data_IF_269958908401
#
_entry.id   IF_269958908401
#
_cell.length_a   1.000
_cell.length_b   1.000
_cell.length_c   1.000
_cell.angle_alpha   90.00
_cell.angle_beta   90.00
_cell.angle_gamma   90.00
#
_symmetry.space_group_name_H-M   'P 1'
#
loop_
_entity.id
_entity.type
_entity.pdbx_description
1 polymer ?
#
# COMPACT_ATOMS: atom_id res chain seq x y z
N UNK A 1 -7.78 14.64 -9.54
CA UNK A 1 -7.16 13.85 -10.42
C UNK A 1 -5.43 14.32 -10.24
N UNK A 2 -4.83 13.30 -9.40
CA UNK A 2 -3.27 13.08 -9.42
C UNK A 2 -2.76 13.30 -10.91
N UNK A 3 -2.27 14.09 -11.22
CA UNK A 3 -1.07 14.44 -13.02
C UNK A 3 -0.22 14.32 -12.19
N UNK A 4 0.97 13.83 -12.91
CA UNK A 4 2.50 14.07 -13.37
C UNK A 4 2.34 15.65 -14.23
N UNK A 5 2.90 16.61 -13.22
CA UNK A 5 2.99 17.79 -13.92
C UNK A 5 4.78 17.56 -14.70
N UNK A 6 5.73 17.87 -13.42
CA UNK A 6 6.83 17.57 -13.84
C UNK A 6 7.99 17.15 -13.03
N UNK A 7 9.02 16.49 -13.57
CA UNK A 7 9.64 15.45 -12.68
C UNK A 7 11.01 16.57 -12.09
N UNK A 8 11.49 16.25 -10.86
CA UNK A 8 12.39 17.17 -10.16
C UNK A 8 13.29 16.12 -9.44
N UNK A 9 14.77 16.43 -9.29
CA UNK A 9 15.86 15.31 -8.68
C UNK A 9 15.17 15.99 -6.92
N UNK A 10 15.14 14.75 -6.38
CA UNK A 10 14.97 14.75 -5.16
C UNK A 10 15.79 14.83 -4.27
N UNK A 11 17.42 15.16 -4.47
CA UNK A 11 18.61 15.69 -3.61
C UNK A 11 18.43 16.51 -4.24
N UNK A 12 18.15 17.73 -5.33
CA UNK A 12 18.48 18.92 -5.43
C UNK A 12 16.82 19.65 -4.65
N UNK A 13 15.65 18.94 -4.58
CA UNK A 13 14.31 19.44 -3.57
C UNK A 13 15.09 19.58 -2.11
N UNK A 14 15.73 18.18 -1.83
CA UNK A 14 15.63 18.12 -0.30
C UNK A 14 16.91 19.16 0.04
N UNK A 15 17.44 19.52 -1.19
CA UNK A 15 18.17 21.03 -0.40
C UNK A 15 17.72 22.22 -0.17
N UNK A 16 16.67 22.62 -0.91
CA UNK A 16 16.06 23.93 -0.96
C UNK A 16 15.04 23.97 0.72
N UNK A 17 15.27 25.25 0.82
CA UNK A 17 14.15 25.96 2.02
C UNK A 17 12.92 25.69 2.07
N UNK A 18 12.11 25.49 2.73
CA UNK A 18 10.61 25.96 2.51
C UNK A 18 9.78 27.17 1.84
N UNK A 19 10.67 28.06 1.39
CA UNK A 19 10.16 29.74 0.83
C UNK A 19 10.73 28.66 -0.56
N UNK A 20 12.08 28.32 -0.71
CA UNK A 20 12.19 27.82 -2.20
C UNK A 20 11.34 26.78 -2.66
N UNK A 21 10.70 25.76 -2.03
CA UNK A 21 9.85 24.64 -2.16
C UNK A 21 8.52 25.39 -2.40
N UNK A 22 8.27 26.44 -1.54
CA UNK A 22 7.16 27.25 -1.80
C UNK A 22 7.17 27.79 -3.29
N UNK A 23 7.57 28.86 -3.22
CA UNK A 23 8.06 29.15 -4.66
C UNK A 23 8.31 28.42 -5.87
N UNK A 24 8.68 27.25 -5.53
CA UNK A 24 8.89 26.37 -6.81
C UNK A 24 7.45 25.77 -6.95
N UNK A 25 6.21 25.38 -6.21
CA UNK A 25 5.20 25.35 -6.32
C UNK A 25 4.53 25.93 -7.02
N UNK A 26 4.54 27.46 -6.44
CA UNK A 26 4.06 28.93 -6.89
C UNK A 26 4.22 28.78 -8.22
N UNK A 27 5.36 28.35 -9.17
CA UNK A 27 5.71 28.65 -10.57
C UNK A 27 5.47 27.68 -11.26
N UNK A 28 5.08 26.03 -10.90
CA UNK A 28 4.60 25.15 -11.72
C UNK A 28 3.16 25.65 -11.70
N UNK A 29 2.38 25.79 -10.72
CA UNK A 29 1.14 26.37 -10.80
C UNK A 29 0.98 27.43 -11.89
N UNK A 30 1.83 28.59 -12.19
CA UNK A 30 1.41 29.25 -12.78
C UNK A 30 1.75 29.14 -14.10
N UNK A 31 2.90 28.16 -14.20
CA UNK A 31 2.71 27.71 -15.56
C UNK A 31 1.93 26.60 -16.09
N UNK A 32 1.51 26.05 -15.22
CA UNK A 32 -0.13 25.12 -15.75
C UNK A 32 -1.38 25.40 -16.01
N UNK A 33 -1.53 26.78 -15.68
CA UNK A 33 -2.77 27.51 -15.51
C UNK A 33 -3.37 26.82 -14.45
N UNK A 34 -3.14 26.16 -12.88
CA UNK A 34 -3.72 25.71 -11.91
C UNK A 34 -4.13 27.55 -11.54
N UNK A 35 -5.50 27.05 -10.65
CA UNK A 35 -5.63 28.35 -9.49
C UNK A 35 -4.77 27.43 -7.85
N UNK A 36 -5.15 28.48 -7.44
CA UNK A 36 -3.95 28.83 -6.39
C UNK A 36 -4.81 27.90 -5.40
N UNK A 37 -6.02 26.91 -5.36
CA UNK A 37 -6.37 26.36 -4.88
C UNK A 37 -6.03 24.70 -4.80
N UNK A 38 -5.29 24.74 -5.85
CA UNK A 38 -4.44 23.64 -6.72
C UNK A 38 -3.50 23.13 -5.75
N UNK A 39 -3.17 21.42 -5.08
CA UNK A 39 -2.24 21.47 -4.14
C UNK A 39 -1.25 20.78 -4.88
N UNK A 40 0.29 21.22 -4.85
CA UNK A 40 1.53 20.58 -5.75
C UNK A 40 1.84 19.79 -4.71
N UNK A 41 2.38 18.41 -5.11
CA UNK A 41 2.75 17.44 -4.13
C UNK A 41 3.71 16.93 -4.27
N UNK A 42 5.44 16.78 -4.04
CA UNK A 42 6.47 15.88 -4.29
C UNK A 42 6.45 14.69 -3.67
N UNK A 43 6.47 13.83 -4.51
CA UNK A 43 6.38 12.43 -4.42
C UNK A 43 7.61 12.09 -4.94
N UNK A 44 8.32 11.07 -4.09
CA UNK A 44 9.53 10.77 -4.41
C UNK A 44 8.90 8.56 -4.59
N UNK A 45 9.15 9.22 -5.75
CA UNK A 45 9.10 7.27 -6.29
C UNK A 45 10.79 6.73 -5.91
N UNK A 46 10.22 5.47 -4.96
CA UNK A 46 11.32 3.99 -4.73
C UNK A 46 11.93 4.10 -6.11
N UNK A 47 12.91 4.01 -6.26
CA UNK A 47 13.48 4.01 -7.89
C UNK A 47 13.26 2.34 -7.70
N UNK A 48 13.70 1.32 -6.49
CA UNK A 48 13.60 0.15 -6.87
C UNK A 48 12.19 -0.55 -6.12
N UNK A 49 11.34 0.32 -6.04
CA UNK A 49 9.67 -0.44 -5.37
C UNK A 49 9.41 -1.01 -7.45
N UNK A 50 8.84 -1.61 -7.30
CA UNK A 50 8.11 -2.91 -8.52
C UNK A 50 9.51 -3.25 -9.47
N UNK A 51 9.79 -4.22 -8.72
CA UNK A 51 11.22 -5.22 -9.10
C UNK A 51 9.91 -6.69 -9.48
N UNK A 52 8.48 -6.23 -9.79
CA UNK A 52 7.84 -7.09 -10.27
C UNK A 52 8.65 -9.10 -10.54
N UNK A 53 9.16 -9.07 -10.94
CA UNK A 53 10.22 -10.09 -11.54
C UNK A 53 10.77 -10.95 -10.56
N UNK A 54 11.14 -9.88 -9.49
CA UNK A 54 11.53 -10.79 -8.35
C UNK A 54 10.27 -10.62 -7.11
N UNK A 55 9.17 -10.07 -7.10
CA UNK A 55 8.10 -9.77 -6.40
C UNK A 55 7.72 -11.32 -6.66
N UNK A 56 7.06 -11.56 -7.80
CA UNK A 56 6.54 -12.88 -8.04
C UNK A 56 7.55 -14.23 -7.84
N UNK A 57 8.55 -14.25 -7.11
CA UNK A 57 9.49 -15.47 -6.95
C UNK A 57 8.72 -15.51 -5.16
N UNK A 58 7.92 -14.94 -4.40
CA UNK A 58 7.53 -14.87 -3.18
C UNK A 58 6.16 -14.64 -3.70
N UNK A 59 5.47 -15.07 -4.24
CA UNK A 59 4.17 -14.83 -4.51
C UNK A 59 3.57 -16.29 -4.07
N UNK A 60 3.84 -17.12 -4.40
CA UNK A 60 3.13 -18.51 -4.22
C UNK A 60 3.95 -18.89 -2.16
N UNK A 61 4.95 -18.35 -1.67
CA UNK A 61 5.12 -18.40 -0.45
C UNK A 61 4.34 -17.70 0.44
N UNK A 62 3.55 -16.17 -0.53
CA UNK A 62 2.92 -15.42 0.30
C UNK A 62 1.65 -16.11 0.27
N UNK A 63 1.15 -16.43 -1.24
CA UNK A 63 -0.25 -17.02 -0.96
C UNK A 63 -0.58 -18.41 -0.57
N UNK A 64 0.22 -19.42 -0.12
CA UNK A 64 0.39 -20.11 0.57
C UNK A 64 0.35 -20.02 2.01
N UNK A 65 1.00 -19.48 2.70
CA UNK A 65 1.15 -18.97 3.70
C UNK A 65 0.12 -18.42 4.43
N UNK A 66 -0.81 -16.93 3.69
CA UNK A 66 -2.45 -16.71 3.73
C UNK A 66 -3.29 -18.16 3.84
N UNK A 67 -3.01 -19.16 3.03
CA UNK A 67 -4.30 -19.43 2.72
C UNK A 67 -4.29 -20.53 3.67
N UNK A 68 -2.62 -21.12 4.63
CA UNK A 68 -2.52 -21.51 5.85
C UNK A 68 -3.25 -21.13 7.00
N UNK A 69 -3.31 -20.13 6.81
CA UNK A 69 -4.09 -19.32 7.81
C UNK A 69 -5.28 -18.73 7.94
N UNK A 70 -6.02 -19.34 6.96
CA UNK A 70 -6.99 -19.14 6.35
C UNK A 70 -7.40 -17.51 6.23
N UNK A 71 -6.93 -16.78 5.07
CA UNK A 71 -7.01 -15.31 4.99
C UNK A 71 -7.13 -15.28 3.39
N UNK A 72 -7.73 -14.68 2.85
CA UNK A 72 -7.89 -14.42 1.07
C UNK A 72 -5.95 -14.02 0.63
N UNK A 73 -5.91 -15.33 0.21
CA UNK A 73 -4.14 -14.91 -0.39
C UNK A 73 -4.25 -13.43 -1.27
N UNK A 74 -5.23 -12.58 -1.66
CA UNK A 74 -5.21 -11.78 -2.43
C UNK A 74 -4.16 -10.54 -1.58
N UNK A 75 -4.60 -10.21 -0.42
CA UNK A 75 -4.15 -9.73 0.58
C UNK A 75 -2.32 -10.10 0.16
N UNK A 76 -1.91 -10.77 0.79
CA UNK A 76 -0.42 -11.28 0.44
C UNK A 76 0.17 -10.87 -0.65
N UNK A 77 -0.79 -11.34 -2.22
CA UNK A 77 -0.35 -10.43 -3.47
C UNK A 77 0.19 -8.90 -3.39
N UNK A 78 -1.14 -8.49 -2.82
CA UNK A 78 -0.99 -7.16 -2.69
C UNK A 78 0.11 -6.56 -1.74
N UNK A 79 0.13 -6.81 -0.70
CA UNK A 79 1.50 -6.24 0.03
C UNK A 79 2.70 -6.34 -0.43
N UNK A 80 2.89 -7.47 -0.63
CA UNK A 80 4.02 -7.84 -1.46
C UNK A 80 4.37 -7.11 -2.76
N UNK A 81 3.53 -6.91 -3.61
CA UNK A 81 3.87 -5.90 -4.63
C UNK A 81 3.86 -4.23 -4.34
N UNK A 82 3.66 -4.03 -3.08
CA UNK A 82 3.95 -2.59 -2.83
C UNK A 82 4.95 -2.27 -1.62
N UNK A 83 5.23 -3.08 -1.03
CA UNK A 83 6.34 -3.29 0.60
C UNK A 83 7.45 -3.51 -0.33
N UNK A 84 8.32 -4.45 0.30
CA UNK A 84 9.45 -4.49 -0.15
C UNK A 84 9.81 -6.16 -0.37
N UNK A 85 9.91 -6.63 -1.57
CA UNK A 85 9.46 -7.94 -1.85
C UNK A 85 10.89 -9.05 -1.82
N UNK A 86 11.73 -7.81 -1.88
CA UNK A 86 12.81 -7.96 -2.41
C UNK A 86 14.78 -7.64 -1.38
N UNK A 87 13.79 -6.91 -0.79
CA UNK A 87 15.32 -6.07 0.03
C UNK A 87 14.34 -5.68 1.71
N UNK A 88 15.65 -6.51 2.41
CA UNK A 88 15.09 -6.44 4.29
C UNK A 88 15.39 -5.46 4.43
N UNK A 89 14.28 -4.19 4.27
CA UNK A 89 14.69 -2.60 4.66
C UNK A 89 14.03 -2.61 5.70
N UNK A 90 14.05 -1.62 6.77
CA UNK A 90 13.60 -0.69 7.81
C UNK A 90 13.00 0.65 6.97
N UNK A 91 11.64 0.65 6.94
CA UNK A 91 10.98 1.92 6.82
C UNK A 91 11.83 2.55 7.83
N UNK A 92 11.98 4.46 7.75
CA UNK A 92 11.65 5.57 8.17
C UNK A 92 10.93 4.98 9.50
N UNK A 93 9.78 4.37 9.71
CA UNK A 93 8.88 4.51 11.00
C UNK A 93 9.47 2.96 11.75
N UNK A 94 10.12 2.88 11.45
CA UNK A 94 11.14 0.97 12.01
C UNK A 94 10.24 0.12 11.33
N UNK A 95 9.13 -0.05 10.01
CA UNK A 95 8.51 -0.85 10.08
C UNK A 95 9.90 -2.23 8.97
N UNK A 96 9.81 -3.35 9.12
CA UNK A 96 10.46 -3.84 8.57
C UNK A 96 10.55 -5.83 7.79
N UNK A 97 10.49 -6.13 6.90
CA UNK A 97 11.27 -7.40 6.22
C UNK A 97 9.60 -7.18 4.91
N UNK A 98 9.47 -8.54 4.64
CA UNK A 98 8.72 -8.63 3.12
C UNK A 98 7.40 -7.74 3.65
N UNK A 99 7.00 -8.10 4.51
CA UNK A 99 5.24 -7.45 4.89
C UNK A 99 5.23 -6.19 5.45
N UNK A 100 6.63 -5.55 5.71
CA UNK A 100 7.15 -4.04 6.25
C UNK A 100 6.39 -3.90 7.88
N UNK A 101 5.83 -5.17 8.58
CA UNK A 101 5.81 -5.34 9.73
C UNK A 101 6.56 -4.16 10.90
N UNK A 102 5.21 -3.56 11.64
CA UNK A 102 6.11 -3.10 13.22
C UNK A 102 6.85 -4.38 13.80
N UNK A 103 7.35 -2.95 15.11
CA UNK A 103 8.09 -4.24 16.09
C UNK A 103 6.96 -5.00 16.64
N UNK A 104 6.01 -3.94 17.86
CA UNK A 104 4.97 -4.61 17.92
C UNK A 104 3.78 -5.02 17.65
N UNK A 105 3.66 -5.23 16.73
CA UNK A 105 3.09 -5.73 15.59
C UNK A 105 3.11 -7.38 15.45
N UNK A 106 4.61 -7.15 15.26
CA UNK A 106 5.31 -8.62 15.05
C UNK A 106 5.44 -9.33 16.62
N UNK A 107 5.66 -8.80 17.17
CA UNK A 107 6.03 -9.60 18.97
C UNK A 107 4.57 -9.81 19.10
N UNK A 108 3.26 -8.99 18.73
CA UNK A 108 2.00 -9.27 19.44
C UNK A 108 1.92 -10.64 18.67
N UNK A 109 1.78 -11.17 17.18
CA UNK A 109 1.59 -12.28 16.88
C UNK A 109 3.01 -13.18 17.05
N UNK A 110 3.88 -13.11 17.84
CA UNK A 110 4.72 -14.51 18.60
C UNK A 110 6.09 -14.40 17.47
N UNK A 111 6.12 -13.42 17.03
CA UNK A 111 7.73 -13.10 16.50
C UNK A 111 8.65 -12.54 17.55
N UNK A 112 9.77 -12.82 17.59
CA UNK A 112 10.88 -12.64 18.22
C UNK A 112 11.80 -11.41 17.54
N UNK A 113 11.46 -10.59 18.30
CA UNK A 113 12.26 -8.85 17.76
C UNK A 113 13.08 -8.46 19.06
N UNK A 114 13.96 -8.14 18.92
CA UNK A 114 15.12 -7.54 20.32
C UNK A 114 16.45 -7.48 19.75
N UNK A 115 17.68 -6.84 19.98
CA UNK A 115 18.59 -6.40 19.57
C UNK A 115 19.40 -7.45 18.36
N UNK A 116 19.02 -8.98 18.95
CA UNK A 116 19.84 -10.01 18.45
C UNK A 116 19.27 -10.69 17.77
N UNK A 117 17.76 -10.87 17.80
CA UNK A 117 16.83 -11.28 16.68
C UNK A 117 15.66 -10.63 16.04
N UNK A 118 15.70 -10.59 14.77
CA UNK A 118 14.72 -9.53 14.24
C UNK A 118 13.88 -11.05 12.87
N UNK A 119 12.87 -11.54 13.85
CA UNK A 119 12.05 -12.52 12.92
C UNK A 119 11.44 -11.67 12.06
N UNK A 120 11.16 -10.50 11.57
CA UNK A 120 10.34 -9.94 10.86
C UNK A 120 10.99 -10.31 9.11
N UNK A 121 12.25 -10.78 9.47
CA UNK A 121 13.67 -10.88 8.00
C UNK A 121 13.07 -11.97 7.54
N UNK A 122 12.74 -13.16 8.64
CA UNK A 122 12.44 -14.46 8.03
C UNK A 122 10.73 -14.31 7.48
N UNK A 123 10.88 -14.64 5.97
CA UNK A 123 9.35 -14.75 5.03
C UNK A 123 8.06 -15.30 6.25
N UNK A 124 8.66 -16.34 6.34
CA UNK A 124 7.27 -17.39 6.54
C UNK A 124 6.98 -16.55 8.53
N UNK A 125 7.82 -16.87 9.05
CA UNK A 125 7.19 -15.85 10.18
C UNK A 125 6.58 -14.52 10.24
N UNK A 126 6.86 -13.67 9.58
CA UNK A 126 6.39 -12.76 8.64
C UNK A 126 5.45 -12.42 7.96
N UNK A 127 5.45 -13.56 7.27
CA UNK A 127 3.56 -13.57 6.30
C UNK A 127 2.44 -14.27 7.63
N UNK A 128 3.17 -14.78 8.40
CA UNK A 128 2.29 -15.54 9.53
C UNK A 128 1.36 -14.66 10.16
N UNK A 129 2.44 -13.27 10.60
CA UNK A 129 2.36 -12.27 11.30
C UNK A 129 1.49 -10.96 10.53
N UNK A 130 2.17 -11.04 9.18
CA UNK A 130 0.83 -10.44 8.39
C UNK A 130 -0.35 -11.02 8.24
N UNK A 131 -0.74 -11.87 7.76
CA UNK A 131 -1.97 -12.93 7.52
C UNK A 131 -2.95 -12.53 9.15
N UNK A 132 -1.91 -12.58 10.02
CA UNK A 132 -2.70 -12.62 11.56
C UNK A 132 -3.34 -11.67 11.99
N UNK A 133 -2.52 -10.34 11.14
CA UNK A 133 -3.21 -9.03 11.63
C UNK A 133 -4.26 -8.49 10.65
N UNK A 134 -3.95 -8.71 9.15
CA UNK A 134 -5.11 -9.15 8.59
C UNK A 134 -6.36 -9.88 9.33
N UNK A 135 -6.49 -10.93 9.46
CA UNK A 135 -7.52 -11.82 9.89
C UNK A 135 -8.03 -11.12 11.47
N UNK A 136 -6.93 -10.96 12.31
CA UNK A 136 -7.47 -10.79 13.48
C UNK A 136 -8.01 -9.82 14.02
N UNK A 137 -7.30 -8.30 13.12
CA UNK A 137 -7.16 -7.36 13.33
C UNK A 137 -7.89 -5.94 12.17
N UNK A 138 -7.27 -5.87 11.28
CA UNK A 138 -7.65 -5.39 10.17
C UNK A 138 -8.97 -5.53 9.33
N UNK A 139 -9.36 -7.16 9.46
CA UNK A 139 -11.07 -7.30 8.69
C UNK A 139 -11.79 -6.72 10.08
N UNK A 140 -11.79 -7.24 11.16
CA UNK A 140 -12.78 -7.04 12.43
C UNK A 140 -12.72 -5.88 12.98
N UNK A 141 -11.66 -5.04 12.79
CA UNK A 141 -11.95 -3.31 13.37
C UNK A 141 -12.81 -2.47 12.11
N UNK A 142 -12.19 -2.94 10.65
CA UNK A 142 -12.77 -2.66 9.27
C UNK A 142 -14.41 -2.90 8.92
N UNK A 143 -14.90 -4.03 10.11
CA UNK A 143 -16.31 -4.62 10.44
C UNK A 143 -16.88 -3.42 11.19
N UNK A 144 -16.21 -3.09 13.02
CA UNK A 144 -16.71 -2.36 13.34
C UNK A 144 -16.62 -0.67 12.98
N UNK A 145 -16.15 -0.65 11.93
CA UNK A 145 -15.91 0.75 11.81
C UNK A 145 -17.24 0.64 10.64
N UNK A 146 -17.55 -0.09 10.04
CA UNK A 146 -19.19 0.04 8.92
C UNK A 146 -20.09 0.16 9.59
N UNK A 147 -19.79 -0.99 10.65
CA UNK A 147 -21.06 -0.94 11.19
C UNK A 147 -21.35 0.35 12.13
N UNK A 148 -20.63 1.11 13.03
CA UNK A 148 -20.51 2.28 13.77
C UNK A 148 -20.91 3.37 12.57
N UNK A 149 -20.78 3.05 11.30
CA UNK A 149 -21.42 4.13 10.17
C UNK A 149 -23.13 3.39 9.93
N UNK A 150 -23.07 2.66 10.21
CA UNK A 150 -24.52 1.81 9.75
C UNK A 150 -24.73 1.31 8.02
N UNK A 151 -23.54 0.98 8.04
CA UNK A 151 -23.03 0.23 6.61
C UNK A 151 -23.04 -1.13 6.99
N UNK A 152 -24.32 -2.04 7.10
CA UNK A 152 -24.35 -3.23 7.00
C UNK A 152 -24.14 -4.58 6.59
N UNK A 153 -24.74 -4.23 4.94
CA UNK A 153 -25.15 -4.69 3.97
C UNK A 153 -23.73 -4.89 2.80
N UNK A 154 -22.48 -5.53 2.84
CA UNK A 154 -21.78 -5.38 1.88
C UNK A 154 -20.95 -6.86 1.82
N UNK A 155 -20.41 -7.25 0.79
CA UNK A 155 -19.57 -8.01 0.72
C UNK A 155 -17.95 -8.30 0.73
N UNK A 156 -17.20 -9.03 1.67
CA UNK A 156 -15.78 -8.59 2.54
C UNK A 156 -15.28 -8.64 1.00
N UNK A 157 -15.57 -9.57 0.08
CA UNK A 157 -14.77 -10.30 -1.82
C UNK A 157 -15.34 -9.12 -2.19
N UNK A 158 -15.41 -7.88 -2.55
CA UNK A 158 -15.59 -6.59 -3.09
C UNK A 158 -14.36 -6.26 -3.16
N UNK A 159 -13.53 -5.24 -4.31
CA UNK A 159 -12.40 -4.70 -4.12
C UNK A 159 -12.32 -3.99 -2.93
N UNK A 160 -13.69 -3.02 -3.02
CA UNK A 160 -13.32 -1.88 -2.24
C UNK A 160 -13.46 -2.26 -0.28
N UNK A 161 -14.02 -3.01 0.07
CA UNK A 161 -13.72 -3.95 1.05
C UNK A 161 -12.14 -4.07 0.84
N UNK A 162 -11.71 -4.67 0.73
CA UNK A 162 -10.42 -5.75 0.39
C UNK A 162 -9.09 -4.38 0.64
N UNK A 163 -9.59 -3.11 -0.36
CA UNK A 163 -8.61 -2.00 -0.36
C UNK A 163 -8.92 -1.10 1.20
N UNK A 164 -9.90 -0.99 1.62
CA UNK A 164 -10.10 -0.73 2.93
C UNK A 164 -9.75 -1.69 4.28
N UNK A 165 -9.47 -2.83 4.14
CA UNK A 165 -8.77 -3.22 4.69
C UNK A 165 -7.16 -3.32 4.76
N UNK A 166 -6.65 -2.78 3.79
CA UNK A 166 -5.16 -2.50 3.25
C UNK A 166 -4.71 -1.18 3.76
N UNK A 167 -6.14 -0.04 3.69
CA UNK A 167 -5.73 1.05 4.52
C UNK A 167 -5.36 0.65 6.11
N UNK A 168 -6.44 -0.49 6.81
CA UNK A 168 -6.70 -0.40 7.92
C UNK A 168 -4.91 -1.15 7.96
N UNK A 169 -3.91 -1.98 7.27
CA UNK A 169 -3.20 -2.71 7.55
C UNK A 169 -2.17 -1.44 7.49
N UNK A 170 -2.01 -0.60 6.40
CA UNK A 170 -0.56 0.24 6.51
C UNK A 170 -1.06 1.18 8.00
N UNK A 171 -2.12 2.17 7.51
CA UNK A 171 -2.14 3.56 8.30
C UNK A 171 -2.99 2.86 10.16
N UNK A 172 -3.15 2.17 10.32
CA UNK A 172 -4.24 1.04 11.68
C UNK A 172 -5.24 1.78 11.30
N UNK A 173 -6.25 0.69 11.71
CA UNK A 173 -7.81 1.13 11.67
C UNK A 173 -8.06 2.64 12.54
N UNK A 174 -7.69 2.61 13.62
CA UNK A 174 -8.03 4.25 14.29
C UNK A 174 -8.04 5.11 13.62
N UNK A 175 -6.85 5.57 12.38
CA UNK A 175 -6.68 6.34 11.52
C UNK A 175 -7.83 6.70 10.14
N UNK A 176 -7.86 5.34 9.89
CA UNK A 176 -9.02 5.02 9.07
C UNK A 176 -9.99 5.25 9.45
N UNK A 177 -10.46 5.15 10.63
CA UNK A 177 -11.65 5.18 11.09
C UNK A 177 -12.01 6.63 11.24
N UNK A 178 -10.93 7.49 11.87
CA UNK A 178 -10.94 8.96 12.15
C UNK A 178 -11.20 9.40 10.61
N UNK A 179 -10.47 9.15 9.19
CA UNK A 179 -10.34 9.66 8.04
C UNK A 179 -12.01 9.54 7.30
N UNK A 180 -12.81 7.87 7.56
CA UNK A 180 -13.92 7.82 7.25
C UNK A 180 -15.30 9.00 7.99
N UNK A 181 -14.89 8.88 9.20
CA UNK A 181 -16.02 10.04 10.12
C UNK A 181 -15.32 11.68 9.82
N UNK A 182 -14.86 11.83 8.54
CA UNK A 182 -14.90 13.13 8.36
C UNK A 182 -15.83 13.34 7.11
N UNK A 183 -16.42 12.25 6.83
CA UNK A 183 -17.16 12.59 5.46
C UNK A 183 -18.01 11.58 5.01
N UNK A 184 -18.33 11.06 6.16
CA UNK A 184 -19.80 9.80 6.86
C UNK A 184 -20.31 9.09 5.48
N UNK A 185 -19.50 8.24 5.11
CA UNK A 185 -20.61 7.66 4.18
C UNK A 185 -21.24 6.66 4.30
N UNK A 186 -22.07 6.67 3.74
CA UNK A 186 -23.58 6.15 3.81
C UNK A 186 -23.67 4.46 3.37
N UNK A 187 -22.79 4.30 1.88
CA UNK A 187 -22.44 3.14 1.33
C UNK A 187 -21.24 2.48 1.52
N UNK A 188 -21.17 0.98 1.09
CA UNK A 188 -19.97 0.56 1.01
C UNK A 188 -19.60 -0.01 -0.29
N UNK A 189 -18.78 0.97 -0.80
CA UNK A 189 -18.33 1.26 -2.47
C UNK A 189 -17.12 1.45 -2.95
N UNK A 190 -16.85 1.90 -3.93
CA UNK A 190 -15.40 1.72 -5.05
C UNK A 190 -15.63 3.51 -4.79
N UNK A 191 -16.59 4.37 -4.26
CA UNK A 191 -16.79 5.94 -4.08
C UNK A 191 -16.40 6.05 -2.74
N UNK A 192 -17.23 5.24 -1.30
CA UNK A 192 -15.89 5.35 -0.62
C UNK A 192 -14.51 5.54 -0.36
N UNK A 193 -14.11 4.28 -1.10
CA UNK A 193 -12.54 4.51 -1.49
C UNK A 193 -11.49 5.57 -2.58
N UNK A 194 -12.73 6.28 -3.68
CA UNK A 194 -12.09 7.68 -3.75
C UNK A 194 -12.09 8.75 -3.02
N UNK A 195 -13.21 9.03 -1.84
CA UNK A 195 -13.09 9.67 -0.89
C UNK A 195 -12.18 9.85 -0.34
N UNK A 196 -11.67 8.60 0.26
CA UNK A 196 -10.98 8.66 1.18
C UNK A 196 -9.50 8.26 0.68
N UNK A 197 -9.38 8.66 -0.65
CA UNK A 197 -8.23 8.95 -1.37
C UNK A 197 -7.61 10.72 -1.47
N UNK A 198 -8.83 11.05 -1.30
CA UNK A 198 -9.15 12.70 -1.27
C UNK A 198 -8.81 13.09 0.50
N UNK A 199 -9.80 12.00 1.16
CA UNK A 199 -9.53 12.61 2.99
C UNK A 199 -8.22 13.05 3.44
N UNK A 200 -8.37 13.93 3.92
CA UNK A 200 -7.19 14.37 5.02
C UNK A 200 -7.07 14.79 6.40
N UNK A 201 -5.95 13.84 7.59
CA UNK A 201 -6.52 14.11 9.12
C UNK A 201 -5.04 13.99 9.48
N UNK A 202 -4.97 14.41 10.51
CA UNK A 202 -3.61 14.40 11.23
C UNK A 202 -2.87 13.85 11.18
N UNK A 203 -2.99 12.45 11.20
CA UNK A 203 -2.28 10.70 10.84
C UNK A 203 -2.69 10.37 9.41
N UNK A 204 -3.51 10.67 8.72
CA UNK A 204 -3.73 10.09 7.55
C UNK A 204 -3.61 10.85 6.73
N UNK A 205 -2.66 11.03 5.89
CA UNK A 205 -1.71 11.85 4.48
C UNK A 205 -1.74 11.14 3.43
N UNK A 206 -0.93 11.86 2.84
CA UNK A 206 -0.38 11.30 1.35
C UNK A 206 -0.04 10.08 1.04
N UNK A 207 0.80 9.40 1.72
CA UNK A 207 1.33 7.79 2.40
C UNK A 207 0.11 7.23 2.47
N UNK A 208 -0.74 7.26 3.43
CA UNK A 208 -1.57 6.93 3.94
C UNK A 208 -3.01 6.76 2.72
N UNK A 209 -3.21 7.99 2.35
CA UNK A 209 -4.30 7.80 1.22
C UNK A 209 -4.08 7.53 -0.14
N UNK A 210 -2.98 7.25 -0.53
CA UNK A 210 -1.98 6.45 -1.90
C UNK A 210 -1.85 5.53 -1.43
N UNK A 211 -2.20 4.65 -0.70
CA UNK A 211 -1.74 3.21 -0.52
C UNK A 211 -2.46 2.50 -0.84
N UNK A 212 -3.72 2.52 -1.49
CA UNK A 212 -4.45 1.21 -1.56
C UNK A 212 -4.73 1.81 -3.77
N UNK A 213 -4.19 2.86 -3.89
CA UNK A 213 -4.17 3.45 -4.97
C UNK A 213 -2.62 2.70 -5.69
N UNK A 214 -1.61 2.93 -4.89
CA UNK A 214 -0.26 1.72 -5.19
C UNK A 214 -0.57 0.33 -5.07
N UNK A 215 -1.55 -0.35 -4.31
CA UNK A 215 -1.93 -1.51 -4.30
C UNK A 215 -2.76 -1.47 -5.91
N UNK A 216 -3.44 -1.27 -6.74
CA UNK A 216 -4.51 -1.08 -7.36
C UNK A 216 -3.35 -1.17 -8.46
N UNK A 217 -2.39 0.22 -8.53
CA UNK A 217 -1.57 0.27 -9.78
C UNK A 217 -0.28 -0.90 -10.05
N UNK A 218 -0.05 -1.15 -9.03
CA UNK A 218 1.03 -2.53 -9.64
C UNK A 218 0.01 -3.98 -9.31
N UNK A 219 -0.65 -3.88 -9.20
CA UNK A 219 -2.04 -5.39 -9.87
C UNK A 219 -1.89 -4.88 -11.05
N UNK A 220 -2.39 -4.05 -11.50
CA UNK A 220 -2.74 -3.36 -13.02
C UNK A 220 -1.44 -3.82 -14.14
N UNK A 221 -0.38 -2.99 -13.71
CA UNK A 221 1.10 -3.21 -13.89
C UNK A 221 1.30 -5.31 -14.15
N UNK A 222 1.13 -5.88 -13.27
CA UNK A 222 1.53 -7.11 -12.85
C UNK A 222 0.44 -7.82 -13.91
N UNK A 223 -0.64 -7.94 -14.01
CA UNK A 223 -2.13 -8.31 -15.07
C UNK A 223 -1.29 -7.96 -16.40
N UNK A 224 -1.20 -6.65 -17.00
CA UNK A 224 -0.32 -6.42 -18.05
C UNK A 224 0.97 -7.55 -18.87
N UNK A 225 1.51 -7.43 -17.36
CA UNK A 225 3.05 -7.82 -17.90
C UNK A 225 2.88 -9.28 -18.17
N UNK A 226 2.10 -10.03 -16.97
CA UNK A 226 2.01 -11.74 -16.87
C UNK A 226 0.66 -12.20 -17.31
N UNK A 227 -0.34 -11.47 -18.28
CA UNK A 227 -1.82 -12.05 -18.26
C UNK A 227 -1.83 -11.68 -20.04
N UNK A 228 -1.98 -10.36 -19.82
CA UNK A 228 -1.91 -10.01 -21.51
C UNK A 228 -0.74 -9.59 -22.65
N UNK A 229 0.64 -9.67 -21.90
CA UNK A 229 1.64 -9.96 -22.77
C UNK A 229 1.69 -10.88 -23.71
N UNK A 230 1.66 -11.42 -24.84
CA UNK A 230 1.39 -12.31 -26.01
C UNK A 230 2.85 -13.27 -25.67
N UNK A 231 2.50 -14.34 -25.15
CA UNK A 231 3.32 -15.90 -25.14
C UNK A 231 4.33 -15.18 -25.81
N UNK A 232 5.49 -14.59 -25.09
CA UNK A 232 6.52 -15.43 -26.67
C UNK A 232 7.21 -16.72 -26.16
N UNK A 233 6.39 -17.53 -27.05
CA UNK A 233 6.67 -19.10 -27.28
C UNK A 233 8.46 -18.67 -27.77
N UNK A 234 9.38 -18.78 -26.92
CA UNK A 234 10.37 -19.34 -27.32
C UNK A 234 10.22 -20.88 -28.06
N UNK A 235 11.00 -21.07 -29.41
CA UNK A 235 10.42 -22.52 -29.80
C UNK A 235 11.53 -22.93 -28.84
N UNK A 236 10.78 -24.38 -28.51
CA UNK A 236 11.14 -25.66 -27.61
C UNK A 236 12.52 -26.44 -28.50
N UNK A 237 12.86 -26.28 -29.55
CA UNK A 237 13.61 -26.43 -30.35
C UNK A 237 14.92 -25.66 -31.19
N UNK A 238 16.28 -26.15 -31.11
CA UNK A 238 17.00 -25.01 -31.57
C UNK A 238 16.71 -26.00 -33.16
N UNK A 239 16.78 -24.86 -34.23
CA UNK A 239 16.43 -24.99 -35.84
C UNK A 239 18.08 -25.16 -35.76
N UNK A 240 18.05 -26.31 -36.28
CA UNK A 240 19.57 -26.94 -36.80
C UNK A 240 19.54 -26.31 -38.64
#
# INVERSE_FOLDING_TARGET
>A
NRQVICKASINKWNTLTEEQKTRFKDSVRLVNAMGDSARILMTNGKSFFYDFDKASLNFDRGINAFVANGVDPWYAQAILLIESPNKLQKSNAGAYGSFQLMKDVARLFGLKVNKHIDERANFERSAYAASSLIKKICIPKTREILDSLGITNYNENELWFRLLVMHSYHAGAGNVKKALFTFHPTEGNMNLIYTLWRTETKHFRSASQNYSQLVLAAMFEVHEKYCLAPHQTKPLYPTQ
#
